data_IF_567493447685
#
_entry.id   IF_567493447685
#
_cell.length_a   1.000
_cell.length_b   1.000
_cell.length_c   1.000
_cell.angle_alpha   90.00
_cell.angle_beta   90.00
_cell.angle_gamma   90.00
#
_symmetry.space_group_name_H-M   'P 1'
#
loop_
_entity.id
_entity.type
_entity.pdbx_description
1 polymer ?
#
# COMPACT_ATOMS: atom_id res chain seq x y z
N UNK A 1 9.68 -12.02 -9.81
CA UNK A 1 10.32 -13.51 -9.15
C UNK A 1 10.46 -14.20 -9.96
N UNK A 2 9.96 -14.14 -11.43
CA UNK A 2 9.98 -14.84 -12.18
C UNK A 2 11.40 -15.64 -12.61
N UNK A 3 12.29 -14.62 -12.78
CA UNK A 3 13.36 -15.48 -13.48
C UNK A 3 14.55 -15.93 -12.30
N UNK A 4 13.90 -15.14 -10.78
CA UNK A 4 15.11 -15.97 -9.56
C UNK A 4 14.69 -17.43 -9.04
N UNK A 5 13.41 -18.08 -9.75
CA UNK A 5 12.94 -19.02 -9.03
C UNK A 5 13.90 -20.05 -9.46
N UNK A 6 15.00 -20.00 -10.91
CA UNK A 6 15.96 -20.79 -11.57
C UNK A 6 16.90 -21.04 -10.78
N UNK A 7 17.53 -19.45 -10.17
CA UNK A 7 18.46 -20.19 -9.68
C UNK A 7 18.44 -20.25 -8.04
N UNK A 8 17.61 -19.56 -7.48
CA UNK A 8 17.20 -19.23 -6.08
C UNK A 8 16.34 -20.49 -5.21
N UNK A 9 15.46 -21.25 -6.72
CA UNK A 9 14.35 -22.04 -5.54
C UNK A 9 13.55 -21.67 -5.88
N UNK A 10 12.24 -21.87 -5.07
CA UNK A 10 10.83 -21.53 -5.04
C UNK A 10 10.69 -20.39 -4.23
N UNK A 11 9.46 -19.11 -4.67
CA UNK A 11 8.94 -18.15 -3.76
C UNK A 11 9.27 -18.30 -1.77
N UNK A 12 8.81 -19.83 -1.86
CA UNK A 12 8.76 -19.70 -0.24
C UNK A 12 10.61 -19.82 0.03
N UNK A 13 11.20 -20.38 -0.33
CA UNK A 13 12.55 -20.72 0.13
C UNK A 13 13.16 -19.30 -0.14
N UNK A 14 12.72 -18.55 -1.48
CA UNK A 14 13.50 -17.36 -1.13
C UNK A 14 13.34 -16.35 -0.19
N UNK A 15 12.03 -16.22 0.54
CA UNK A 15 11.44 -15.79 1.25
C UNK A 15 12.06 -16.07 2.57
N UNK A 16 12.17 -17.74 2.85
CA UNK A 16 13.26 -17.58 3.93
C UNK A 16 14.79 -17.42 4.04
N UNK A 17 15.45 -17.21 2.92
CA UNK A 17 16.69 -16.82 2.86
C UNK A 17 16.37 -15.22 3.38
N UNK A 18 15.91 -14.49 2.69
CA UNK A 18 15.58 -13.09 3.07
C UNK A 18 15.16 -12.70 4.71
N UNK A 19 14.38 -13.47 4.96
CA UNK A 19 13.58 -13.04 6.61
C UNK A 19 14.87 -13.66 7.83
N UNK A 20 15.63 -15.20 6.94
CA UNK A 20 17.05 -15.19 7.96
C UNK A 20 18.02 -14.59 7.74
N UNK A 21 18.24 -13.70 6.23
CA UNK A 21 19.45 -12.85 6.21
C UNK A 21 18.96 -11.33 7.02
N UNK A 22 17.78 -11.06 7.15
CA UNK A 22 17.54 -9.94 8.09
C UNK A 22 17.48 -9.86 9.09
N UNK A 23 17.48 -11.09 9.66
CA UNK A 23 17.08 -11.42 11.31
C UNK A 23 18.90 -11.29 11.82
N UNK A 24 19.76 -12.11 10.77
CA UNK A 24 21.18 -12.22 11.30
C UNK A 24 21.77 -11.16 10.92
N UNK A 25 21.83 -10.67 9.68
CA UNK A 25 22.62 -9.35 9.22
C UNK A 25 22.17 -7.76 10.02
N UNK A 26 20.99 -7.60 9.75
CA UNK A 26 20.13 -6.43 10.53
C UNK A 26 19.57 -6.54 11.83
N UNK A 27 19.69 -7.65 12.42
CA UNK A 27 19.11 -7.66 13.83
C UNK A 27 17.61 -7.62 13.65
N UNK A 28 16.77 -7.35 12.48
CA UNK A 28 15.38 -7.19 12.09
C UNK A 28 14.56 -8.61 12.19
N UNK A 29 13.03 -8.56 12.24
CA UNK A 29 12.43 -9.41 11.58
C UNK A 29 11.56 -9.04 10.77
N UNK A 30 10.98 -9.72 9.96
CA UNK A 30 10.49 -9.45 8.58
C UNK A 30 9.18 -10.16 8.15
N UNK A 31 8.05 -9.82 7.80
CA UNK A 31 6.85 -11.23 7.82
C UNK A 31 6.19 -10.75 6.37
N UNK A 32 6.71 -11.99 5.37
CA UNK A 32 6.82 -11.93 4.32
C UNK A 32 5.53 -12.60 3.86
N UNK A 33 4.55 -12.81 2.31
CA UNK A 33 4.04 -13.02 2.03
C UNK A 33 4.29 -13.59 0.56
N UNK A 34 3.88 -14.90 0.22
CA UNK A 34 4.23 -15.59 -0.45
C UNK A 34 3.30 -15.95 -1.55
N UNK A 35 3.06 -15.63 -2.96
CA UNK A 35 1.75 -16.10 -3.43
C UNK A 35 1.62 -15.59 -5.05
N UNK A 36 0.59 -15.87 -5.83
CA UNK A 36 0.96 -16.07 -7.21
C UNK A 36 0.26 -14.59 -7.73
N UNK A 37 -0.02 -14.03 -6.95
CA UNK A 37 -0.26 -11.76 -6.96
C UNK A 37 0.32 -11.41 -6.10
N UNK A 38 0.64 -9.57 -6.45
CA UNK A 38 0.76 -9.25 -5.53
C UNK A 38 -0.09 -8.68 -4.19
N UNK A 39 -1.31 -8.69 -4.30
CA UNK A 39 -2.56 -8.65 -3.79
C UNK A 39 -2.19 -9.47 -2.58
N UNK A 40 -2.23 -11.11 -2.98
CA UNK A 40 -2.47 -12.24 -2.02
C UNK A 40 -1.02 -12.64 -1.03
N UNK A 41 -0.28 -11.62 -1.88
CA UNK A 41 1.53 -11.60 -1.38
C UNK A 41 1.31 -10.74 -0.41
N UNK A 42 0.87 -9.60 -0.29
CA UNK A 42 0.60 -8.12 0.68
C UNK A 42 -0.31 -8.80 1.71
N UNK A 43 -1.35 -9.36 1.41
CA UNK A 43 -2.21 -10.07 2.44
C UNK A 43 -1.76 -10.89 3.21
N UNK A 44 -0.72 -11.93 2.48
CA UNK A 44 -0.02 -13.24 3.39
C UNK A 44 0.70 -12.49 4.46
N UNK A 45 1.42 -11.47 3.79
CA UNK A 45 2.61 -10.76 5.13
C UNK A 45 2.27 -10.18 6.08
N UNK A 46 0.34 -10.17 5.88
CA UNK A 46 -0.18 -9.24 7.10
C UNK A 46 -1.19 -10.28 7.94
N UNK A 47 -1.05 -11.51 7.29
CA UNK A 47 -2.08 -12.40 7.54
C UNK A 47 -1.14 -12.86 9.14
N UNK A 48 0.16 -13.34 9.22
CA UNK A 48 0.39 -13.67 10.51
C UNK A 48 1.63 -12.93 10.78
N UNK A 49 1.97 -12.17 12.01
CA UNK A 49 2.69 -11.11 12.36
C UNK A 49 3.17 -11.48 13.95
N UNK A 50 4.43 -10.92 14.64
CA UNK A 50 5.47 -10.58 13.68
C UNK A 50 6.67 -12.15 12.76
N UNK A 51 7.54 -11.88 12.77
CA UNK A 51 8.15 -13.12 12.06
C UNK A 51 8.32 -14.27 11.26
N UNK A 52 7.06 -14.04 10.49
CA UNK A 52 6.37 -15.28 9.82
C UNK A 52 6.30 -14.95 8.15
N UNK A 53 6.40 -16.47 7.62
CA UNK A 53 6.25 -16.31 6.16
C UNK A 53 4.80 -17.03 5.52
N UNK A 54 3.88 -16.59 5.52
CA UNK A 54 3.12 -17.34 4.60
C UNK A 54 2.28 -17.23 3.14
N UNK A 55 2.02 -18.38 3.25
CA UNK A 55 2.16 -18.98 1.49
C UNK A 55 0.49 -18.79 1.36
N UNK A 56 -0.29 -18.11 0.16
CA UNK A 56 -1.12 -18.07 -0.72
C UNK A 56 -1.43 -18.68 -1.58
N UNK A 57 -1.16 -19.54 -1.96
CA UNK A 57 -1.23 -20.15 -3.66
C UNK A 57 -2.57 -20.11 -3.93
N UNK A 58 -2.41 -20.18 -5.60
CA UNK A 58 -3.93 -19.82 -6.64
C UNK A 58 -4.97 -21.41 -5.96
N UNK A 59 -4.89 -22.53 -5.60
CA UNK A 59 -5.39 -23.67 -5.54
C UNK A 59 -5.95 -23.39 -3.53
N UNK A 60 -5.20 -22.58 -2.74
CA UNK A 60 -5.81 -22.42 -1.55
C UNK A 60 -6.57 -20.60 -1.32
N UNK A 61 -5.86 -19.68 -1.95
CA UNK A 61 -6.45 -19.00 -1.62
C UNK A 61 -7.73 -18.17 -0.90
N UNK A 62 -8.85 -18.93 -2.12
CA UNK A 62 -10.09 -18.65 -1.42
C UNK A 62 -10.31 -19.37 0.02
N UNK A 63 -9.91 -20.46 0.51
CA UNK A 63 -9.87 -21.09 1.99
C UNK A 63 -9.10 -19.92 2.57
N UNK A 64 -8.11 -19.34 2.68
CA UNK A 64 -7.68 -18.69 3.65
C UNK A 64 -7.70 -17.17 3.76
N UNK A 65 -8.36 -16.58 2.57
CA UNK A 65 -8.45 -15.35 2.36
C UNK A 65 -9.93 -14.85 2.53
N UNK A 66 -10.87 -15.37 1.86
CA UNK A 66 -12.35 -14.72 1.95
C UNK A 66 -12.93 -14.73 3.27
N UNK A 67 -12.32 -15.84 4.02
CA UNK A 67 -13.02 -15.76 5.60
C UNK A 67 -12.40 -14.71 6.36
N UNK A 68 -11.19 -13.79 5.83
CA UNK A 68 -10.73 -13.08 6.46
C UNK A 68 -11.88 -11.23 5.99
N UNK A 69 -11.35 -10.55 7.02
CA UNK A 69 -12.55 -9.15 6.90
C UNK A 69 -12.28 -8.37 5.78
N UNK A 70 -13.39 -7.98 5.08
CA UNK A 70 -12.68 -6.70 3.83
C UNK A 70 -11.88 -5.72 4.20
N UNK A 71 -11.85 -5.11 5.17
CA UNK A 71 -10.88 -4.48 5.59
C UNK A 71 -9.20 -4.88 5.39
N UNK A 72 -8.86 -5.90 4.99
CA UNK A 72 -7.85 -6.42 5.10
C UNK A 72 -7.31 -6.65 3.27
N UNK A 73 -8.16 -6.29 2.79
CA UNK A 73 -7.96 -6.84 1.30
C UNK A 73 -7.21 -5.08 0.83
N UNK A 74 -5.95 -5.71 0.13
CA UNK A 74 -5.37 -3.90 -0.42
C UNK A 74 -6.12 -3.00 -0.76
N UNK A 75 -6.11 -1.47 -0.73
CA UNK A 75 -6.91 -0.69 -1.09
C UNK A 75 -8.28 -0.36 -0.22
N UNK A 76 -8.64 -1.16 0.38
CA UNK A 76 -9.76 -1.05 1.46
C UNK A 76 -9.47 -0.25 2.68
N UNK A 77 -9.37 1.21 3.00
CA UNK A 77 -9.25 1.85 3.86
C UNK A 77 -10.98 2.22 4.83
N UNK A 78 -10.46 2.84 5.39
CA UNK A 78 -11.90 3.05 6.45
C UNK A 78 -12.98 3.39 5.57
N UNK A 79 -13.12 4.88 4.48
CA UNK A 79 -14.31 5.37 3.80
C UNK A 79 -14.87 3.80 2.98
N UNK A 80 -13.63 3.11 2.54
CA UNK A 80 -14.38 1.91 1.42
C UNK A 80 -14.85 1.10 2.06
N UNK A 81 -14.35 0.66 3.24
CA UNK A 81 -14.67 -0.22 3.96
C UNK A 81 -16.04 0.15 5.55
N UNK A 82 -16.67 1.28 5.49
CA UNK A 82 -17.94 1.96 6.13
C UNK A 82 -18.94 1.35 4.66
N UNK A 83 -18.80 2.03 3.42
CA UNK A 83 -19.56 1.32 2.40
C UNK A 83 -19.77 0.33 1.98
N UNK A 84 -18.62 -0.86 1.88
CA UNK A 84 -19.00 -1.75 1.70
C UNK A 84 -19.44 -2.91 3.05
N UNK A 85 -19.66 -2.39 4.29
CA UNK A 85 -20.44 -2.85 5.13
C UNK A 85 -21.54 -2.23 5.51
N UNK A 86 -22.40 -1.05 5.11
CA UNK A 86 -23.58 -0.59 4.71
C UNK A 86 -24.13 -1.28 3.62
N UNK A 87 -23.19 -2.14 2.85
CA UNK A 87 -23.79 -2.74 1.19
C UNK A 87 -23.78 -4.69 2.00
N UNK A 88 -23.62 -4.70 3.54
CA UNK A 88 -23.68 -6.08 3.98
C UNK A 88 -22.23 -7.04 3.41
N UNK A 89 -21.65 -6.30 2.92
CA UNK A 89 -19.91 -6.91 2.89
C UNK A 89 -19.13 -6.30 3.93
N UNK A 90 -18.90 -7.78 4.26
CA UNK A 90 -18.01 -7.38 5.53
C UNK A 90 -16.45 -8.76 5.43
N UNK A 91 -16.77 -9.44 4.70
CA UNK A 91 -15.63 -10.84 4.73
C UNK A 91 -14.73 -10.31 3.14
N UNK A 92 -14.07 -10.50 2.88
CA UNK A 92 -13.11 -10.89 1.10
C UNK A 92 -14.25 -11.92 0.12
N UNK A 93 -14.65 -12.33 1.05
CA UNK A 93 -15.51 -13.90 0.42
C UNK A 93 -16.68 -12.86 -0.28
N UNK A 94 -17.81 -12.19 1.02
CA UNK A 94 -18.59 -11.26 0.12
C UNK A 94 -18.48 -10.74 -0.94
N UNK A 95 -17.73 -9.74 -0.77
CA UNK A 95 -16.64 -9.01 -1.72
C UNK A 95 -16.92 -9.91 -2.93
N UNK A 96 -15.84 -11.04 -3.12
CA UNK A 96 -15.90 -11.65 -4.11
C UNK A 96 -17.30 -12.42 -4.66
N UNK A 97 -18.18 -12.52 -4.05
CA UNK A 97 -19.68 -12.84 -4.52
C UNK A 97 -20.68 -12.15 -5.05
N UNK A 98 -20.11 -10.38 -4.82
CA UNK A 98 -21.46 -9.36 -5.29
C UNK A 98 -21.02 -9.46 -6.46
N UNK A 99 -22.48 -8.67 -6.70
CA UNK A 99 -22.53 -8.23 -8.29
C UNK A 99 -21.54 -7.35 -8.17
N UNK A 100 -20.85 -7.07 -9.33
CA UNK A 100 -19.86 -6.15 -9.73
C UNK A 100 -20.34 -4.65 -10.12
N UNK A 101 -21.77 -4.95 -11.04
CA UNK A 101 -22.37 -3.94 -11.45
C UNK A 101 -23.07 -2.91 -10.00
N UNK A 102 -23.73 -3.47 -8.66
CA UNK A 102 -23.11 -2.52 -7.68
C UNK A 102 -22.17 -1.90 -7.07
N UNK A 103 -20.81 -2.90 -6.75
CA UNK A 103 -20.30 -2.10 -6.32
C UNK A 103 -19.39 -1.18 -7.74
N UNK A 104 -19.39 -1.34 -8.86
CA UNK A 104 -19.14 -0.27 -9.36
C UNK A 104 -20.07 0.93 -9.17
N UNK A 105 -21.63 1.31 -8.93
CA UNK A 105 -22.21 2.25 -9.05
C UNK A 105 -22.22 2.75 -7.26
N UNK A 106 -21.67 2.19 -6.28
CA UNK A 106 -21.05 2.61 -5.04
C UNK A 106 -19.99 3.32 -4.95
N UNK A 107 -19.26 2.57 -5.28
CA UNK A 107 -17.33 2.44 -5.72
C UNK A 107 -16.90 3.16 -6.63
N UNK A 108 -17.42 3.25 -7.95
CA UNK A 108 -16.66 3.71 -9.13
C UNK A 108 -15.95 2.61 -9.77
N UNK A 109 -15.09 3.17 -10.37
CA UNK A 109 -13.68 2.15 -10.61
C UNK A 109 -13.20 1.18 -10.10
N UNK A 110 -13.12 2.03 -8.52
CA UNK A 110 -12.35 0.48 -7.85
C UNK A 110 -13.64 -0.33 -6.86
N UNK A 111 -15.02 -0.37 -7.46
CA UNK A 111 -15.60 -1.35 -7.19
C UNK A 111 -15.13 -2.68 -7.98
N UNK A 112 -15.20 -2.39 -9.45
CA UNK A 112 -14.68 -3.10 -10.45
C UNK A 112 -13.51 -4.05 -9.77
N UNK A 113 -12.34 -2.72 -9.66
CA UNK A 113 -10.96 -3.51 -9.23
C UNK A 113 -10.78 -4.09 -7.63
N UNK A 114 -11.69 -3.99 -7.11
CA UNK A 114 -11.62 -4.56 -5.46
C UNK A 114 -12.65 -5.71 -5.89
N UNK A 115 -13.35 -5.99 -6.73
CA UNK A 115 -13.90 -7.63 -6.85
C UNK A 115 -12.94 -8.37 -7.87
N UNK A 116 -12.27 -7.49 -8.96
CA UNK A 116 -11.22 -8.53 -9.19
C UNK A 116 -10.02 -9.28 -8.06
N UNK A 117 -9.83 -8.28 -7.64
CA UNK A 117 -9.24 -8.42 -6.71
C UNK A 117 -9.49 -9.71 -5.61
N UNK A 118 -10.74 -9.35 -4.77
CA UNK A 118 -11.19 -10.71 -4.04
C UNK A 118 -11.26 -11.78 -5.28
N UNK A 119 -11.29 -12.35 -6.27
CA UNK A 119 -11.86 -12.85 -6.69
C UNK A 119 -9.80 -13.75 -7.22
N UNK A 120 -9.05 -13.05 -6.87
CA UNK A 120 -7.63 -13.67 -7.32
C UNK A 120 -7.15 -12.82 -8.19
N UNK A 121 -8.04 -12.02 -9.19
CA UNK A 121 -7.44 -11.21 -10.67
C UNK A 121 -6.41 -10.23 -10.67
N UNK A 122 -4.88 -10.19 -10.48
CA UNK A 122 -4.48 -8.97 -10.69
C UNK A 122 -3.49 -9.49 -11.66
N UNK A 123 -3.04 -8.96 -12.49
CA UNK A 123 -1.50 -8.94 -13.81
C UNK A 123 -1.04 -7.74 -13.58
N UNK A 124 -0.92 -7.44 -12.39
CA UNK A 124 0.15 -6.14 -12.47
C UNK A 124 1.89 -6.92 -12.49
N UNK A 125 2.75 -6.00 -13.11
CA UNK A 125 4.19 -7.23 -13.41
C UNK A 125 4.72 -6.73 -11.85
N UNK A 126 5.87 -7.06 -11.91
CA UNK A 126 6.53 -6.71 -10.61
C UNK A 126 7.48 -6.21 -11.31
N UNK A 127 8.02 -4.70 -11.35
CA UNK A 127 9.26 -4.16 -11.84
C UNK A 127 9.95 -4.32 -11.87
N UNK A 128 10.84 -4.09 -12.88
CA UNK A 128 12.28 -4.57 -12.99
C UNK A 128 13.16 -3.19 -11.80
N UNK A 129 13.93 -3.00 -11.11
CA UNK A 129 15.06 -2.37 -10.34
C UNK A 129 14.97 -1.12 -11.39
N UNK A 130 15.96 -1.16 -12.21
CA UNK A 130 15.95 0.25 -13.03
C UNK A 130 14.89 0.84 -13.88
N UNK A 131 13.61 0.31 -13.69
CA UNK A 131 12.10 0.58 -14.46
C UNK A 131 11.96 1.91 -13.22
N UNK A 132 12.46 3.04 -13.41
CA UNK A 132 12.06 4.31 -12.59
C UNK A 132 10.73 4.93 -13.56
N UNK A 133 10.07 4.90 -12.46
CA UNK A 133 8.32 5.98 -13.09
C UNK A 133 8.85 7.38 -13.23
N UNK A 134 8.29 8.40 -13.76
CA UNK A 134 8.61 9.68 -13.68
C UNK A 134 8.16 10.24 -12.38
N UNK A 135 8.70 10.84 -11.95
CA UNK A 135 8.75 11.65 -10.81
C UNK A 135 7.09 13.02 -11.07
N UNK A 136 6.36 12.73 -10.53
CA UNK A 136 4.98 13.61 -10.62
C UNK A 136 4.97 14.48 -9.93
N UNK A 137 5.80 14.12 -8.34
CA UNK A 137 5.15 15.70 -7.10
C UNK A 137 6.58 15.41 -6.84
N UNK A 138 7.08 16.23 -6.10
CA UNK A 138 7.78 16.85 -4.59
C UNK A 138 7.68 17.48 -3.54
N UNK A 139 7.36 16.46 -2.01
CA UNK A 139 6.83 17.48 -1.44
C UNK A 139 7.91 17.33 0.06
N UNK A 140 7.61 18.07 0.60
CA UNK A 140 7.56 17.97 2.32
C UNK A 140 7.01 17.98 3.20
N UNK A 141 6.85 17.76 4.52
CA UNK A 141 5.96 17.79 5.54
C UNK A 141 6.40 17.67 7.17
N UNK A 142 5.82 18.42 7.83
CA UNK A 142 6.24 18.11 9.69
C UNK A 142 5.13 18.63 10.50
N UNK A 143 5.05 17.87 11.09
CA UNK A 143 4.49 18.42 12.88
C UNK A 143 5.26 19.40 13.34
N UNK A 144 5.09 20.34 13.66
CA UNK A 144 5.37 21.26 13.99
C UNK A 144 5.49 20.69 15.83
N UNK A 145 6.49 21.17 16.88
CA UNK A 145 6.74 20.74 18.20
C UNK A 145 5.40 21.41 19.02
N UNK A 146 4.45 22.77 18.70
CA UNK A 146 3.88 23.16 19.29
C UNK A 146 2.56 24.17 18.32
N UNK A 147 1.80 24.37 19.09
CA UNK A 147 0.45 25.08 17.94
C UNK A 147 1.05 26.31 17.19
N UNK A 148 0.37 26.36 16.06
CA UNK A 148 1.10 27.87 15.30
C UNK A 148 0.08 28.65 15.24
N UNK A 149 -0.08 29.54 16.52
CA UNK A 149 -0.94 30.94 16.67
C UNK A 149 -1.02 32.34 16.02
N UNK A 150 0.33 32.58 15.01
CA UNK A 150 0.71 33.36 14.43
C UNK A 150 0.72 32.81 13.31
N UNK A 151 0.72 34.44 12.32
CA UNK A 151 1.04 34.08 10.47
C UNK A 151 2.29 33.95 10.50
N UNK A 152 3.56 34.54 10.91
CA UNK A 152 4.72 34.58 10.97
C UNK A 152 5.21 32.79 11.46
N UNK A 153 4.68 32.30 12.61
CA UNK A 153 4.91 31.17 13.03
C UNK A 153 4.81 30.03 11.54
N UNK A 154 3.46 30.53 11.08
CA UNK A 154 3.38 29.20 9.43
C UNK A 154 3.90 29.54 8.59
N UNK A 155 4.52 31.08 8.12
CA UNK A 155 5.81 31.88 7.11
C UNK A 155 6.78 30.75 7.58
N UNK A 156 7.24 31.49 8.29
CA UNK A 156 8.83 30.53 9.01
C UNK A 156 8.89 29.05 8.70
N UNK A 157 7.67 27.98 8.86
CA UNK A 157 7.78 26.83 8.52
C UNK A 157 7.45 26.32 7.49
N UNK A 158 6.49 27.43 6.54
CA UNK A 158 6.54 27.31 5.02
C UNK A 158 7.75 27.30 4.21
N UNK A 159 8.43 28.73 4.84
CA UNK A 159 9.81 28.89 4.13
C UNK A 159 10.73 27.66 4.55
N UNK A 160 11.00 27.13 5.46
CA UNK A 160 11.57 26.12 5.60
C UNK A 160 11.14 24.72 4.63
N UNK A 161 9.63 24.57 4.61
CA UNK A 161 9.57 23.22 3.77
C UNK A 161 9.32 23.54 1.92
N UNK A 162 9.62 24.50 1.67
CA UNK A 162 9.41 25.08 0.37
C UNK A 162 11.10 25.34 -0.01
N UNK A 163 11.89 25.95 1.05
CA UNK A 163 13.15 25.64 0.50
C UNK A 163 14.01 24.22 0.11
N UNK A 164 13.43 23.39 1.19
CA UNK A 164 13.46 21.99 1.02
C UNK A 164 13.08 21.11 -0.05
N UNK A 165 11.78 21.86 -0.35
CA UNK A 165 11.38 21.23 -1.68
C UNK A 165 11.91 21.65 -3.32
N UNK A 166 12.23 23.14 -3.17
CA UNK A 166 13.35 23.90 -3.56
C UNK A 166 14.67 23.28 -4.30
N UNK A 167 15.06 22.87 -3.42
CA UNK A 167 16.46 22.25 -3.25
C UNK A 167 16.30 21.09 -3.96
N UNK A 168 15.67 20.53 -3.58
CA UNK A 168 14.84 18.72 -4.73
C UNK A 168 14.90 18.91 -5.74
N UNK A 169 13.69 19.82 -6.04
CA UNK A 169 13.70 20.00 -7.22
C UNK A 169 14.89 20.44 -8.24
N UNK A 170 15.87 21.19 -7.85
CA UNK A 170 16.89 21.95 -8.20
C UNK A 170 17.99 20.56 -8.68
N UNK A 171 18.52 19.59 -7.46
CA UNK A 171 19.03 18.82 -7.96
C UNK A 171 18.37 17.31 -9.12
N UNK A 172 17.08 17.45 -8.86
CA UNK A 172 16.28 16.49 -9.79
C UNK A 172 16.83 17.24 -11.35
N UNK A 173 17.05 18.56 -11.65
CA UNK A 173 16.52 19.22 -12.85
C UNK A 173 14.84 19.53 -13.27
N UNK A 174 14.29 19.09 -12.21
CA UNK A 174 12.86 19.68 -12.18
C UNK A 174 12.44 21.24 -12.20
N UNK A 175 10.99 21.08 -12.40
CA UNK A 175 10.14 22.44 -12.52
C UNK A 175 8.95 21.92 -12.03
N UNK A 176 8.12 22.69 -11.15
CA UNK A 176 6.67 22.39 -10.77
C UNK A 176 6.08 23.86 -11.88
N UNK A 177 4.82 23.04 -12.32
CA UNK A 177 3.78 24.14 -12.48
C UNK A 177 2.90 24.45 -11.54
N UNK A 178 2.30 23.57 -10.30
CA UNK A 178 1.10 23.48 -9.52
C UNK A 178 2.74 23.49 -8.18
N UNK A 179 1.58 24.63 -7.10
CA UNK A 179 2.35 24.23 -5.65
C UNK A 179 0.99 23.78 -4.91
N UNK A 180 1.09 23.32 -4.15
CA UNK A 180 -0.16 22.62 -2.88
C UNK A 180 0.81 22.90 -1.51
N UNK A 181 -0.30 23.49 -0.70
CA UNK A 181 0.07 23.34 0.53
C UNK A 181 -1.14 23.18 1.42
N UNK A 182 -0.61 22.04 2.55
CA UNK A 182 -2.17 21.72 3.44
C UNK A 182 -1.80 21.39 4.28
N UNK A 183 -2.76 21.88 5.08
CA UNK A 183 -2.42 22.51 6.64
C UNK A 183 -3.36 21.50 7.58
N UNK A 184 -3.40 20.96 8.57
CA UNK A 184 -3.96 20.48 9.85
C UNK A 184 -3.60 21.38 10.95
N UNK A 185 -5.33 21.34 11.27
CA UNK A 185 -5.23 21.81 12.82
C UNK A 185 -4.84 20.61 14.10
N UNK A 186 -5.25 20.77 15.24
CA UNK A 186 -4.56 19.96 16.28
C UNK A 186 -4.94 18.84 16.20
N UNK A 187 -6.26 18.63 16.01
CA UNK A 187 -7.08 17.62 15.83
C UNK A 187 -6.75 16.77 14.66
N UNK A 188 -5.43 17.20 13.29
CA UNK A 188 -5.18 16.49 12.54
C UNK A 188 -6.25 16.49 11.21
N UNK A 189 -7.68 17.21 11.67
CA UNK A 189 -8.08 17.71 10.48
C UNK A 189 -7.84 18.32 9.29
N UNK A 190 -8.52 18.11 8.33
CA UNK A 190 -7.94 19.20 6.90
C UNK A 190 -9.00 20.13 6.76
#
# INVERSE_FOLDING_TARGET
MTDSATLKGDGFHIAQEISSRMKKELGITVSAGVSFNKIFAKLGSDYKKPDAITTMYEDEFQRKAWCLPVSDLLYVGNATNKKLYSMGIRTIGDLAKSDETLLVRKLGKMGSILWAFANGYDESPVKLENTSAPVKSVGNSTTTPRDMETDEDVKIVLYILAESVAARLRENGFRCRTVEISVRDKELFH
#
